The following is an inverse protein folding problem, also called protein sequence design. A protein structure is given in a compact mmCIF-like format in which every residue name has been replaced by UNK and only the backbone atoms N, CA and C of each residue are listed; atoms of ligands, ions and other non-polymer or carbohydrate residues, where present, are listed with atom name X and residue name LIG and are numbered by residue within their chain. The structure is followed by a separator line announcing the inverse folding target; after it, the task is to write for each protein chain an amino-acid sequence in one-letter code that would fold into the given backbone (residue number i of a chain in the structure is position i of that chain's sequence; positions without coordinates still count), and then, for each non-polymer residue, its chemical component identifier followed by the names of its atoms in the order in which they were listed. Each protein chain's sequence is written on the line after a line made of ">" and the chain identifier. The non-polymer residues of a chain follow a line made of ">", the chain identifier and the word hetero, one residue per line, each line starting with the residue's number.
data_IF_155862360113
#
_entry.id   IF_155862360113
#
_cell.length_a   1.000
_cell.length_b   1.000
_cell.length_c   1.000
_cell.angle_alpha   90.00
_cell.angle_beta   90.00
_cell.angle_gamma   90.00
#
_symmetry.space_group_name_H-M   'P 1'
#
loop_
_entity.id
_entity.type
_entity.pdbx_description
1 polymer ?
#
# COMPACT_ATOMS: atom_id res chain seq x y z
N UNK A 1 8.37 1.22 23.56
CA UNK A 1 8.21 1.76 22.47
C UNK A 1 6.12 1.62 22.49
N UNK A 2 5.92 3.55 22.69
CA UNK A 2 4.77 3.73 23.50
C UNK A 2 3.65 3.77 22.40
N UNK A 3 3.43 3.20 21.27
CA UNK A 3 2.59 3.16 20.01
C UNK A 3 1.75 1.82 19.73
N UNK A 4 2.19 1.07 20.84
CA UNK A 4 1.10 -0.71 20.57
C UNK A 4 1.91 -1.11 19.45
N UNK A 5 3.17 -1.09 18.89
CA UNK A 5 4.32 -2.05 18.20
C UNK A 5 4.66 -3.17 19.41
N UNK A 6 3.58 -4.19 19.13
CA UNK A 6 4.22 -5.21 20.15
C UNK A 6 5.54 -6.22 19.28
N UNK A 7 6.97 -5.96 19.42
CA UNK A 7 7.79 -6.70 19.20
C UNK A 7 8.33 -7.37 20.30
N UNK A 8 8.77 -8.85 19.54
CA UNK A 8 9.12 -9.96 20.38
C UNK A 8 10.74 -9.85 20.30
N UNK A 9 11.21 -10.33 21.65
CA UNK A 9 12.80 -10.54 21.42
C UNK A 9 12.46 -12.24 20.29
N UNK A 10 13.04 -12.24 19.40
CA UNK A 10 13.75 -13.63 18.75
C UNK A 10 14.59 -13.80 18.86
N UNK A 11 15.60 -13.74 19.06
CA UNK A 11 17.04 -14.29 20.01
C UNK A 11 17.88 -13.01 20.48
N UNK A 12 18.56 -13.54 21.53
CA UNK A 12 19.35 -12.59 22.66
C UNK A 12 20.87 -13.86 22.66
N UNK A 13 22.19 -12.85 22.41
CA UNK A 13 22.98 -13.66 22.32
C UNK A 13 24.15 -12.43 23.68
N UNK A 14 24.98 -12.88 25.19
CA UNK A 14 25.12 -12.05 25.33
C UNK A 14 26.91 -12.74 26.13
N UNK A 15 27.05 -11.49 26.60
CA UNK A 15 29.28 -12.05 27.26
C UNK A 15 28.89 -11.22 28.35
N UNK A 16 29.08 -11.85 29.40
CA UNK A 16 29.54 -11.51 30.66
C UNK A 16 30.96 -11.61 30.76
N UNK A 17 31.37 -10.00 31.09
CA UNK A 17 32.82 -9.81 31.72
C UNK A 17 33.22 -8.92 32.79
N UNK A 18 32.14 -9.27 33.74
CA UNK A 18 31.84 -8.31 34.96
C UNK A 18 30.53 -9.17 36.05
N UNK A 19 30.92 -9.00 36.76
CA UNK A 19 30.12 -9.30 38.10
C UNK A 19 29.27 -8.30 38.05
N UNK A 20 27.62 -8.32 38.51
CA UNK A 20 27.09 -7.55 39.13
C UNK A 20 26.18 -7.88 39.76
N UNK A 21 26.58 -6.80 41.49
CA UNK A 21 26.64 -7.22 42.57
C UNK A 21 24.91 -6.26 43.12
N UNK A 22 24.39 -6.61 44.16
CA UNK A 22 23.14 -5.74 44.93
C UNK A 22 23.53 -4.65 44.83
N UNK A 23 22.75 -3.40 44.71
CA UNK A 23 22.82 -1.89 44.42
C UNK A 23 23.74 -1.51 43.76
N UNK A 24 24.21 -2.65 42.62
CA UNK A 24 24.98 -1.72 41.58
C UNK A 24 23.91 -0.90 40.67
N UNK A 25 24.53 0.25 40.53
CA UNK A 25 23.70 1.04 39.22
C UNK A 25 24.29 0.77 38.21
N UNK A 26 23.46 0.26 37.03
CA UNK A 26 23.34 -0.20 35.25
C UNK A 26 23.07 0.57 34.76
N UNK A 27 24.30 1.30 33.63
CA UNK A 27 23.86 1.81 33.01
C UNK A 27 23.38 0.88 31.62
N UNK A 28 22.85 1.22 30.93
CA UNK A 28 22.39 0.07 29.94
C UNK A 28 22.17 1.28 28.61
N UNK A 29 23.06 0.73 27.25
CA UNK A 29 23.00 1.47 26.39
C UNK A 29 22.44 0.60 25.29
N UNK A 30 21.32 1.24 24.37
CA UNK A 30 20.92 -0.31 23.22
C UNK A 30 20.82 0.96 21.93
N UNK A 31 21.63 0.36 21.39
CA UNK A 31 21.89 1.03 20.02
C UNK A 31 21.68 -0.04 19.18
N UNK A 32 20.43 0.08 17.50
CA UNK A 32 20.19 -0.59 16.55
C UNK A 32 21.48 -0.37 15.64
N UNK A 33 21.88 -1.63 15.87
CA UNK A 33 23.16 -1.92 14.85
C UNK A 33 22.53 -3.08 13.72
N UNK A 34 21.73 -3.07 13.06
CA UNK A 34 21.18 -3.93 11.67
C UNK A 34 19.75 -4.26 11.87
N UNK A 35 19.68 -4.53 10.01
CA UNK A 35 18.04 -4.86 10.03
C UNK A 35 18.07 -6.87 9.57
N UNK A 36 17.15 -7.37 10.38
CA UNK A 36 17.43 -8.90 9.70
C UNK A 36 16.46 -8.90 9.06
N UNK A 37 16.20 -10.16 7.98
CA UNK A 37 14.74 -10.57 7.44
C UNK A 37 14.02 -10.10 7.86
N UNK A 38 12.92 -10.30 7.13
CA UNK A 38 11.20 -9.97 7.27
C UNK A 38 11.08 -8.80 8.43
N UNK A 39 11.78 -8.31 8.30
CA UNK A 39 11.53 -6.40 9.00
C UNK A 39 11.77 -6.61 10.18
N UNK A 40 12.78 -7.52 10.65
CA UNK A 40 13.40 -7.83 12.05
C UNK A 40 14.04 -6.65 12.12
N UNK A 41 15.02 -6.41 13.27
CA UNK A 41 15.85 -5.60 13.52
C UNK A 41 17.07 -6.51 14.75
N UNK A 42 17.72 -6.13 14.37
CA UNK A 42 19.25 -6.49 15.55
C UNK A 42 19.88 -4.81 16.55
N UNK A 43 19.39 -5.04 17.85
CA UNK A 43 20.35 -4.06 18.41
C UNK A 43 21.45 -4.67 19.43
N UNK A 44 22.60 -3.87 19.80
CA UNK A 44 23.29 -3.77 20.22
C UNK A 44 23.00 -3.55 22.08
N UNK A 45 23.08 -4.12 22.74
CA UNK A 45 22.84 -4.30 24.24
C UNK A 45 23.90 -3.75 25.28
N UNK A 46 24.47 -2.95 25.44
CA UNK A 46 26.03 -2.81 26.39
C UNK A 46 25.29 -2.35 28.13
N UNK A 47 25.79 -3.06 28.87
CA UNK A 47 25.46 -2.79 30.00
C UNK A 47 27.13 -2.33 30.86
N UNK A 48 27.06 -1.31 31.70
CA UNK A 48 28.18 -0.89 32.63
C UNK A 48 28.25 -0.48 33.92
N UNK A 49 28.60 -0.29 34.61
CA UNK A 49 28.65 -0.16 36.06
C UNK A 49 30.08 0.99 36.19
N UNK A 50 30.07 2.62 36.53
CA UNK A 50 30.59 3.25 36.86
C UNK A 50 31.77 3.45 35.70
N UNK A 51 31.28 3.19 34.56
CA UNK A 51 31.96 3.76 32.71
C UNK A 51 32.78 2.11 32.59
N UNK A 52 32.30 0.98 33.18
CA UNK A 52 33.42 -0.30 33.04
C UNK A 52 32.44 -1.35 32.57
N UNK A 53 32.38 -1.71 31.29
CA UNK A 53 31.48 -2.91 30.63
C UNK A 53 31.72 -4.24 31.38
N UNK A 54 30.17 -4.00 31.92
CA UNK A 54 30.00 -5.44 32.57
C UNK A 54 29.33 -6.89 31.45
N UNK A 55 28.43 -6.21 30.55
CA UNK A 55 28.40 -6.78 29.63
C UNK A 55 27.64 -6.46 28.35
N UNK A 56 28.10 -7.25 27.32
CA UNK A 56 27.47 -7.25 25.74
C UNK A 56 26.78 -8.03 25.30
N UNK A 57 25.70 -7.58 24.57
CA UNK A 57 25.03 -8.45 23.38
C UNK A 57 24.23 -8.31 22.51
N UNK A 58 23.72 -9.03 21.81
CA UNK A 58 23.06 -8.95 20.56
C UNK A 58 21.38 -9.22 20.76
N UNK A 59 20.31 -8.30 20.61
CA UNK A 59 19.10 -8.64 20.90
C UNK A 59 18.45 -8.70 19.17
N UNK A 60 18.19 -9.65 18.73
CA UNK A 60 17.26 -9.86 17.92
C UNK A 60 15.71 -9.87 17.79
N UNK A 61 14.99 -8.69 17.50
CA UNK A 61 13.67 -8.38 17.69
C UNK A 61 13.04 -8.28 16.14
N UNK A 62 11.90 -9.11 16.02
CA UNK A 62 10.97 -9.37 15.12
C UNK A 62 9.86 -8.34 15.22
N UNK A 63 9.68 -7.80 14.31
CA UNK A 63 8.48 -6.92 13.89
C UNK A 63 7.42 -7.80 14.15
N UNK A 64 6.31 -7.31 14.56
CA UNK A 64 5.00 -8.19 14.50
C UNK A 64 4.65 -7.97 13.44
N UNK A 65 3.52 -8.86 13.52
CA UNK A 65 2.90 -9.82 12.46
C UNK A 65 2.14 -8.79 11.69
N UNK A 66 2.43 -8.32 10.33
CA UNK A 66 1.00 -7.41 9.70
C UNK A 66 0.95 -7.44 8.42
N UNK A 67 -0.61 -7.56 7.87
CA UNK A 67 -0.73 -7.95 6.51
C UNK A 67 -1.02 -6.47 5.74
N UNK A 68 -0.44 -6.58 4.84
CA UNK A 68 -0.99 -5.13 3.60
C UNK A 68 -1.80 -5.61 2.46
N UNK A 69 -3.10 -5.10 2.44
CA UNK A 69 -4.36 -5.31 2.50
C UNK A 69 -4.69 -4.69 1.19
N UNK A 70 -5.36 -4.55 -0.31
CA UNK A 70 -5.35 -4.27 -0.84
C UNK A 70 -6.53 -3.61 -1.32
N UNK A 71 -7.47 -2.86 -1.57
CA UNK A 71 -9.03 -2.74 -1.25
C UNK A 71 -9.56 -3.18 -2.85
N UNK A 72 -10.29 -3.33 -3.56
CA UNK A 72 -11.24 -3.97 -4.77
C UNK A 72 -12.00 -2.02 -5.25
N UNK A 73 -12.71 -1.80 -6.43
CA UNK A 73 -13.55 -0.81 -6.47
C UNK A 73 -14.75 -0.33 -5.46
N UNK A 74 -15.00 0.87 -5.38
CA UNK A 74 -15.51 1.25 -4.52
C UNK A 74 -15.19 2.29 -3.53
N UNK A 75 -14.25 3.01 -3.45
CA UNK A 75 -13.25 3.86 -2.81
C UNK A 75 -12.75 4.86 -3.49
N UNK A 76 -12.78 4.98 -4.93
CA UNK A 76 -12.44 6.23 -5.77
C UNK A 76 -13.19 7.92 -5.18
N UNK A 77 -12.06 8.66 -5.13
CA UNK A 77 -12.99 9.65 -5.21
C UNK A 77 -11.66 11.01 -5.81
N UNK A 78 -12.79 11.72 -6.62
CA UNK A 78 -11.88 12.71 -7.34
C UNK A 78 -10.58 13.55 -6.47
N UNK A 79 -9.87 13.72 -7.32
CA UNK A 79 -8.59 13.96 -6.37
C UNK A 79 -8.13 13.40 -5.44
N UNK A 80 -8.27 11.85 -5.21
CA UNK A 80 -7.88 10.94 -4.22
C UNK A 80 -6.20 10.95 -4.45
N UNK A 81 -5.31 10.91 -2.79
CA UNK A 81 -3.91 11.10 -3.30
C UNK A 81 -3.07 11.85 -3.69
N UNK A 82 -3.50 13.11 -4.41
CA UNK A 82 -2.93 13.89 -5.17
C UNK A 82 -2.09 14.86 -4.42
N UNK A 83 -2.52 15.37 -3.01
CA UNK A 83 -1.90 16.11 -1.59
C UNK A 83 -0.61 15.09 -2.06
N UNK A 84 -0.71 13.69 -1.34
CA UNK A 84 0.50 12.83 -1.25
C UNK A 84 1.76 12.46 -2.55
N UNK A 85 1.13 12.98 -3.32
CA UNK A 85 2.29 13.12 -5.11
C UNK A 85 2.25 14.63 -4.88
N UNK A 86 2.12 15.23 -4.27
CA UNK A 86 2.81 16.84 -3.99
C UNK A 86 3.94 16.68 -2.93
N UNK A 87 3.72 15.79 -1.93
CA UNK A 87 5.03 15.72 -0.48
C UNK A 87 6.06 13.92 -0.92
N UNK A 88 5.61 13.28 -1.80
CA UNK A 88 6.69 12.29 -2.07
C UNK A 88 7.17 12.35 -3.37
N UNK A 89 8.21 12.53 -3.30
CA UNK A 89 9.15 11.76 -4.71
C UNK A 89 8.29 10.65 -5.51
N UNK A 90 8.50 9.46 -4.69
CA UNK A 90 8.26 8.37 -4.75
C UNK A 90 7.04 8.03 -5.43
N UNK A 91 5.79 8.87 -4.66
CA UNK A 91 4.44 8.67 -5.11
C UNK A 91 4.91 9.77 -6.22
N UNK A 92 5.18 10.74 -6.45
CA UNK A 92 5.14 11.97 -7.85
C UNK A 92 5.32 10.79 -9.03
N UNK A 93 6.65 10.24 -9.03
CA UNK A 93 7.41 9.12 -9.89
C UNK A 93 6.20 8.43 -10.45
N UNK A 94 5.94 7.94 -9.63
CA UNK A 94 4.22 6.67 -9.64
C UNK A 94 3.33 7.46 -10.94
N UNK A 95 2.86 8.44 -10.26
CA UNK A 95 2.22 9.09 -10.83
C UNK A 95 1.98 9.67 -11.96
N UNK A 96 3.71 10.06 -12.36
CA UNK A 96 4.23 10.60 -13.86
C UNK A 96 4.04 9.46 -14.52
N UNK A 97 4.69 8.26 -14.42
CA UNK A 97 4.68 6.71 -15.18
C UNK A 97 3.55 6.76 -15.76
N UNK A 98 2.50 6.69 -14.86
CA UNK A 98 1.07 6.12 -14.93
C UNK A 98 0.37 7.27 -16.07
N UNK A 99 0.65 8.24 -15.72
CA UNK A 99 0.25 9.44 -16.84
C UNK A 99 0.57 9.27 -17.80
N UNK A 100 1.94 9.16 -18.28
CA UNK A 100 2.90 9.03 -19.36
C UNK A 100 2.21 7.73 -19.91
N UNK A 101 2.12 6.43 -19.35
CA UNK A 101 1.63 5.63 -20.30
C UNK A 101 0.25 5.78 -20.58
N UNK A 102 -0.69 5.85 -20.01
CA UNK A 102 -2.14 5.86 -19.94
C UNK A 102 -2.26 7.38 -21.29
N UNK A 103 -1.17 8.22 -21.15
CA UNK A 103 -1.17 9.03 -22.70
C UNK A 103 -1.12 8.49 -23.65
N UNK A 104 0.12 7.56 -23.78
CA UNK A 104 0.66 6.72 -24.88
C UNK A 104 -0.04 5.74 -25.37
N UNK A 105 -0.37 5.28 -24.77
CA UNK A 105 -1.19 3.82 -24.91
C UNK A 105 -2.82 3.80 -24.96
N UNK A 106 -3.12 4.14 -23.85
CA UNK A 106 -4.52 4.11 -23.78
C UNK A 106 -5.52 5.40 -24.09
N UNK A 107 -4.56 6.87 -24.64
CA UNK A 107 -5.44 8.10 -25.34
C UNK A 107 -5.83 9.07 -24.23
N UNK A 108 -5.42 9.01 -23.12
CA UNK A 108 -5.99 9.64 -21.63
C UNK A 108 -4.82 9.79 -20.63
N UNK A 109 -5.00 11.28 -19.95
CA UNK A 109 -4.35 11.10 -18.88
C UNK A 109 -5.23 10.87 -17.59
N UNK A 110 -4.64 9.66 -16.67
CA UNK A 110 -4.94 9.30 -15.59
C UNK A 110 -5.42 10.40 -14.60
N UNK A 111 -3.90 11.56 -14.29
CA UNK A 111 -3.40 12.41 -13.46
C UNK A 111 -4.68 13.74 -13.75
N UNK A 112 -5.46 13.80 -15.02
CA UNK A 112 -6.59 14.30 -15.11
C UNK A 112 -8.12 14.06 -14.82
N UNK A 113 -8.13 12.67 -15.26
CA UNK A 113 -9.12 11.81 -14.78
C UNK A 113 -9.39 12.03 -13.70
N UNK A 114 -8.67 11.71 -12.81
CA UNK A 114 -8.53 11.58 -11.21
C UNK A 114 -8.65 13.13 -10.11
N UNK A 115 -7.99 14.19 -11.00
CA UNK A 115 -7.89 15.71 -10.44
C UNK A 115 -9.48 16.07 -10.75
N UNK A 116 -9.63 15.88 -12.45
CA UNK A 116 -11.26 16.49 -12.56
C UNK A 116 -12.33 15.68 -12.97
N UNK A 117 -12.24 14.29 -13.10
CA UNK A 117 -13.46 13.23 -12.71
C UNK A 117 -14.16 13.90 -13.78
N UNK A 118 -14.09 14.03 -15.54
CA UNK A 118 -14.63 14.64 -16.51
C UNK A 118 -15.75 13.95 -16.66
N UNK A 119 -16.76 14.31 -16.93
CA UNK A 119 -18.40 13.44 -17.25
C UNK A 119 -17.99 12.96 -19.48
N UNK A 120 -16.97 13.21 -19.71
CA UNK A 120 -17.17 12.83 -20.83
C UNK A 120 -15.66 12.94 -21.31
N UNK A 121 -14.85 12.06 -22.16
CA UNK A 121 -13.76 11.85 -22.85
C UNK A 121 -13.58 11.24 -23.98
N UNK A 122 -13.15 11.52 -25.04
CA UNK A 122 -12.61 10.86 -26.18
C UNK A 122 -10.85 10.56 -26.15
N UNK A 123 -11.32 8.82 -26.09
CA UNK A 123 -9.41 8.28 -26.29
C UNK A 123 -9.30 7.24 -27.07
N UNK A 124 -8.53 7.25 -27.94
CA UNK A 124 -8.29 5.98 -29.25
C UNK A 124 -9.64 6.12 -30.20
N UNK A 125 -10.28 6.68 -30.36
CA UNK A 125 -11.18 7.34 -31.04
C UNK A 125 -12.81 7.04 -30.30
N UNK A 126 -12.78 6.35 -29.13
CA UNK A 126 -13.74 6.05 -28.35
C UNK A 126 -13.92 6.86 -27.59
N UNK A 127 -15.79 7.46 -27.93
CA UNK A 127 -15.94 8.58 -26.52
C UNK A 127 -16.44 8.02 -25.26
N UNK A 128 -16.23 8.33 -24.29
CA UNK A 128 -16.73 7.65 -22.78
C UNK A 128 -17.42 8.86 -22.15
N UNK A 129 -18.58 8.39 -21.60
CA UNK A 129 -19.46 8.99 -20.59
C UNK A 129 -19.95 8.64 -19.75
N UNK A 130 -20.27 8.67 -18.43
CA UNK A 130 -20.70 8.94 -17.31
C UNK A 130 -21.08 10.04 -16.37
N UNK A 131 -22.80 10.35 -16.34
CA UNK A 131 -23.23 11.39 -15.71
C UNK A 131 -22.17 11.63 -14.16
N UNK A 132 -21.76 10.91 -13.77
CA UNK A 132 -21.21 11.33 -12.40
C UNK A 132 -19.66 11.43 -12.21
N UNK A 133 -19.51 11.50 -13.84
CA UNK A 133 -17.83 11.54 -13.92
C UNK A 133 -17.24 10.31 -14.36
N UNK A 134 -15.71 10.13 -14.91
CA UNK A 134 -15.34 8.76 -15.44
C UNK A 134 -15.13 8.10 -14.40
N UNK A 135 -14.45 8.35 -13.22
CA UNK A 135 -14.32 7.97 -11.78
C UNK A 135 -15.03 6.54 -11.63
N UNK A 136 -16.12 6.92 -12.41
CA UNK A 136 -17.27 5.62 -11.67
C UNK A 136 -17.31 4.77 -13.13
N UNK A 137 -16.66 4.79 -14.41
CA UNK A 137 -16.53 3.51 -15.18
C UNK A 137 -15.41 2.94 -14.71
N UNK A 138 -16.05 1.15 -14.49
CA UNK A 138 -14.83 0.49 -14.26
C UNK A 138 -13.27 0.50 -14.85
N UNK A 139 -13.41 0.46 -16.11
CA UNK A 139 -12.09 0.78 -16.82
C UNK A 139 -11.21 2.05 -16.02
N UNK A 140 -11.32 2.87 -15.94
CA UNK A 140 -11.12 4.04 -15.40
C UNK A 140 -10.95 4.05 -13.86
N UNK A 141 -11.67 3.82 -12.98
CA UNK A 141 -11.92 3.23 -12.01
C UNK A 141 -11.07 2.53 -11.36
N UNK A 142 -10.49 1.17 -12.59
CA UNK A 142 -9.14 0.48 -11.71
C UNK A 142 -7.71 1.05 -12.41
N UNK A 143 -7.61 1.95 -13.20
CA UNK A 143 -6.24 2.45 -13.47
C UNK A 143 -6.34 3.41 -12.58
N UNK A 144 -7.12 3.89 -12.18
CA UNK A 144 -6.95 4.98 -11.05
C UNK A 144 -6.24 4.27 -9.72
N UNK A 145 -6.94 3.19 -9.44
CA UNK A 145 -6.96 2.69 -7.69
C UNK A 145 -5.59 1.88 -8.05
N UNK A 146 -5.02 1.12 -9.16
CA UNK A 146 -3.65 0.68 -9.44
C UNK A 146 -2.65 1.70 -9.37
N UNK A 147 -2.72 2.84 -9.74
CA UNK A 147 -2.04 4.35 -9.30
C UNK A 147 -1.66 4.36 -8.26
N UNK A 148 -2.87 4.76 -7.88
CA UNK A 148 -3.25 4.83 -6.52
C UNK A 148 -2.48 4.26 -5.25
N UNK A 149 -2.67 2.38 -5.29
CA UNK A 149 -1.93 1.61 -4.76
C UNK A 149 -0.64 1.71 -4.83
N UNK A 150 -0.04 1.59 -6.13
CA UNK A 150 1.08 1.79 -6.13
C UNK A 150 2.32 3.08 -5.56
N UNK A 151 1.39 4.35 -5.84
CA UNK A 151 2.08 5.21 -5.34
C UNK A 151 1.80 4.86 -3.85
N UNK A 152 0.92 5.02 -3.19
CA UNK A 152 0.53 4.87 -1.71
C UNK A 152 1.85 4.03 -1.42
N UNK A 153 2.17 2.30 -1.59
CA UNK A 153 3.28 1.42 -1.42
C UNK A 153 4.36 2.15 -2.16
N UNK A 154 4.94 2.79 -2.68
CA UNK A 154 6.11 3.95 -3.20
C UNK A 154 6.33 5.03 -1.43
N UNK A 155 5.23 5.73 -1.28
CA UNK A 155 5.43 6.24 -0.28
C UNK A 155 5.76 5.76 0.90
N UNK A 156 4.99 4.81 1.09
CA UNK A 156 5.39 4.26 2.69
C UNK A 156 7.18 3.31 2.22
N UNK A 157 7.48 2.96 1.47
CA UNK A 157 9.01 2.59 1.48
C UNK A 157 10.02 3.63 1.52
N UNK A 158 9.54 5.19 1.14
CA UNK A 158 10.28 6.21 0.79
C UNK A 158 10.18 6.74 2.55
N UNK A 159 9.03 6.46 2.80
CA UNK A 159 9.41 6.99 4.42
C UNK A 159 10.38 6.04 5.28
N UNK A 160 10.72 5.06 4.76
CA UNK A 160 11.40 4.22 5.74
C UNK A 160 10.71 3.34 6.86
N UNK A 161 9.39 3.24 6.15
CA UNK A 161 8.41 2.36 6.93
C UNK A 161 8.77 0.54 6.55
N UNK A 162 10.11 -0.16 7.10
CA UNK A 162 10.72 -1.24 6.92
C UNK A 162 9.86 -2.30 7.40
N UNK A 163 8.40 -2.20 6.97
CA UNK A 163 7.88 -3.21 7.83
C UNK A 163 7.22 -4.25 6.51
N UNK A 164 7.92 -5.22 6.61
CA UNK A 164 7.64 -6.64 5.80
C UNK A 164 6.49 -7.26 6.42
N UNK A 165 5.37 -6.92 5.46
CA UNK A 165 4.42 -7.56 6.12
C UNK A 165 4.20 -9.36 5.80
N UNK A 166 3.63 -9.90 7.21
CA UNK A 166 3.84 -11.58 7.31
C UNK A 166 2.76 -11.94 5.71
N UNK A 167 1.88 -10.98 5.73
CA UNK A 167 0.91 -11.60 4.47
C UNK A 167 0.88 -10.17 3.46
N UNK A 168 0.01 -10.47 2.17
CA UNK A 168 -0.41 -9.44 1.40
C UNK A 168 -1.38 -10.20 0.78
N UNK A 169 -2.64 -9.22 0.59
CA UNK A 169 -3.52 -9.81 -0.25
C UNK A 169 -4.30 -8.45 -0.48
N UNK A 170 -5.44 -9.25 -1.33
CA UNK A 170 -6.42 -8.17 -2.23
C UNK A 170 -7.41 -8.03 -2.88
N UNK A 171 -8.80 -7.76 -2.68
CA UNK A 171 -10.58 -8.21 -3.32
C UNK A 171 -10.28 -7.86 -4.31
N UNK A 172 -10.43 -8.52 -5.71
CA UNK A 172 -10.98 -8.16 -6.79
C UNK A 172 -9.86 -6.90 -7.63
N UNK A 173 -9.60 -6.46 -7.75
CA UNK A 173 -8.68 -5.22 -8.10
C UNK A 173 -7.77 -5.30 -7.16
N UNK A 174 -8.28 -5.21 -6.19
CA UNK A 174 -6.61 -5.26 -5.03
C UNK A 174 -5.72 -6.32 -5.42
N UNK A 175 -6.42 -7.63 -5.19
CA UNK A 175 -5.17 -9.06 -5.81
C UNK A 175 -4.27 -8.58 -7.39
N UNK A 176 -4.93 -7.86 -8.10
CA UNK A 176 -3.76 -7.20 -8.94
C UNK A 176 -2.96 -6.32 -8.56
N UNK A 177 -3.35 -5.13 -7.87
CA UNK A 177 -2.60 -3.87 -6.98
C UNK A 177 -1.46 -4.46 -6.13
N UNK A 178 -1.89 -5.80 -5.20
CA UNK A 178 -1.48 -7.24 -4.03
C UNK A 178 0.28 -7.31 -5.24
N UNK A 179 -0.12 -7.91 -5.87
CA UNK A 179 0.34 -8.61 -7.23
C UNK A 179 1.90 -7.86 -7.68
N UNK A 180 0.98 -6.37 -7.88
CA UNK A 180 2.09 -5.33 -9.01
C UNK A 180 2.87 -4.41 -7.28
N UNK A 181 2.05 -3.79 -6.80
CA UNK A 181 2.80 -2.74 -6.02
C UNK A 181 3.58 -3.38 -4.90
N UNK A 182 3.20 -4.36 -4.31
CA UNK A 182 3.57 -5.14 -3.11
C UNK A 182 4.56 -5.66 -3.62
N UNK A 183 4.47 -7.40 -4.30
CA UNK A 183 4.87 -8.06 -4.78
C UNK A 183 5.86 -8.26 -5.96
N UNK A 184 5.74 -6.72 -6.58
CA UNK A 184 6.53 -6.69 -7.81
C UNK A 184 6.83 -7.10 -9.00
N UNK A 185 5.67 -8.20 -8.72
CA UNK A 185 5.55 -9.29 -10.32
C UNK A 185 5.24 -8.81 -11.40
N UNK A 186 4.41 -8.13 -11.18
CA UNK A 186 3.82 -7.18 -11.92
C UNK A 186 4.12 -5.80 -12.53
N UNK A 187 4.52 -5.30 -13.08
CA UNK A 187 5.44 -3.83 -13.54
C UNK A 187 4.09 -3.26 -13.50
N UNK A 188 4.14 -1.62 -13.01
CA UNK A 188 3.04 -0.67 -13.06
C UNK A 188 2.87 -0.48 -14.17
N UNK A 189 3.30 -0.48 -14.84
CA UNK A 189 2.73 -0.31 -16.89
C UNK A 189 2.11 -1.52 -17.23
N UNK A 190 2.42 -2.71 -16.84
CA UNK A 190 1.56 -3.68 -17.41
C UNK A 190 0.27 -4.11 -16.82
N UNK A 191 0.45 -3.39 -15.72
CA UNK A 191 -0.94 -3.50 -14.81
C UNK A 191 -1.87 -2.80 -15.00
N UNK A 192 -1.72 -1.34 -15.64
CA UNK A 192 -1.95 -0.52 -15.74
C UNK A 192 -3.07 -0.74 -16.87
N UNK A 193 -2.27 -1.30 -18.40
CA UNK A 193 -2.66 -2.00 -19.40
C UNK A 193 -3.71 -3.28 -18.97
N UNK A 194 -3.12 -4.12 -18.04
CA UNK A 194 -4.30 -5.18 -18.09
C UNK A 194 -5.57 -4.73 -17.20
N UNK A 195 -5.79 -3.85 -15.84
CA UNK A 195 -6.52 -3.46 -15.65
C UNK A 195 -7.43 -2.78 -15.72
N UNK A 196 -7.07 -1.63 -17.28
CA UNK A 196 -7.99 -0.84 -18.09
C UNK A 196 -8.55 -1.75 -18.59
N UNK A 197 -8.14 -2.78 -19.95
CA UNK A 197 -9.02 -3.99 -20.11
C UNK A 197 -9.62 -5.18 -19.89
N UNK A 198 -9.04 -5.22 -18.46
CA UNK A 198 -10.32 -5.70 -17.22
C UNK A 198 -11.69 -4.98 -17.62
N UNK A 199 -11.46 -4.04 -17.06
CA UNK A 199 -12.51 -2.86 -16.56
C UNK A 199 -13.35 -2.57 -17.62
N UNK A 200 -12.60 -2.61 -19.23
CA UNK A 200 -13.61 -2.40 -20.55
C UNK A 200 -14.45 -3.88 -20.47
N UNK A 201 -14.00 -5.15 -20.34
CA UNK A 201 -14.63 -6.18 -20.82
C UNK A 201 -15.80 -6.44 -19.34
N UNK A 202 -15.34 -6.02 -18.38
CA UNK A 202 -16.30 -5.87 -17.11
C UNK A 202 -17.24 -4.88 -17.78
N UNK A 203 -16.78 -3.98 -18.48
CA UNK A 203 -18.79 -2.97 -18.53
C UNK A 203 -19.17 -3.28 -19.85
N UNK A 204 -18.41 -3.62 -20.84
CA UNK A 204 -19.06 -4.48 -21.82
C UNK A 204 -19.68 -5.67 -21.92
N UNK A 205 -19.43 -6.47 -21.23
CA UNK A 205 -20.60 -7.91 -20.54
C UNK A 205 -21.65 -7.28 -19.81
N UNK A 206 -22.11 -5.66 -19.39
CA UNK A 206 -23.37 -5.57 -18.99
C UNK A 206 -24.00 -4.95 -20.03
N UNK A 207 -25.40 -5.63 -20.28
CA UNK A 207 -26.45 -4.89 -21.37
C UNK A 207 -26.58 -3.77 -21.06
N UNK A 208 -27.02 -2.83 -22.16
CA UNK A 208 -27.29 -1.46 -21.55
C UNK A 208 -28.33 -0.63 -22.51
N UNK A 209 -28.97 0.14 -22.66
CA UNK A 209 -29.73 0.83 -22.94
C UNK A 209 -29.17 1.62 -24.05
N UNK A 210 -29.76 2.51 -24.80
CA UNK A 210 -29.12 3.08 -25.89
C UNK A 210 -29.16 4.74 -24.87
N UNK A 211 -29.50 4.85 -23.52
CA UNK A 211 -28.84 6.12 -22.31
C UNK A 211 -27.70 5.30 -21.93
N UNK A 212 -27.42 4.15 -22.18
CA UNK A 212 -26.42 3.66 -21.28
C UNK A 212 -26.47 2.93 -20.03
N UNK A 213 -28.00 3.19 -19.60
CA UNK A 213 -28.36 2.14 -18.62
C UNK A 213 -28.65 0.98 -18.27
N UNK A 214 -28.44 -0.13 -17.64
CA UNK A 214 -28.22 -1.37 -17.10
C UNK A 214 -29.58 -1.27 -16.06
N UNK A 215 -30.29 -2.91 -16.06
CA UNK A 215 -31.31 -3.40 -15.00
C UNK A 215 -30.15 -3.78 -14.45
N UNK A 216 -29.19 -3.95 -14.50
CA UNK A 216 -28.23 -5.07 -13.28
C UNK A 216 -27.36 -4.46 -12.63
N UNK A 217 -27.68 -4.60 -10.98
CA UNK A 217 -27.23 -4.06 -9.56
C UNK A 217 -26.11 -4.78 -9.05
N UNK A 218 -25.50 -4.12 -8.35
CA UNK A 218 -24.24 -4.97 -7.79
C UNK A 218 -24.52 -4.63 -6.42
N UNK A 219 -25.04 -4.84 -5.12
CA UNK A 219 -25.69 -4.61 -3.86
C UNK A 219 -24.57 -5.29 -2.81
N UNK A 220 -23.62 -4.81 -2.05
CA UNK A 220 -22.55 -5.12 -0.79
C UNK A 220 -23.39 -5.15 0.60
N UNK A 221 -24.38 -6.43 0.38
CA UNK A 221 -24.64 -6.63 2.04
C UNK A 221 -23.73 -6.31 3.54
N UNK A 222 -24.09 -5.90 4.25
CA UNK A 222 -23.41 -5.84 5.37
C UNK A 222 -24.04 -5.93 6.65
N UNK A 223 -24.45 -7.14 6.90
CA UNK A 223 -25.07 -7.98 8.06
C UNK A 223 -25.15 -7.56 9.01
N UNK A 224 -23.75 -7.08 9.77
CA UNK A 224 -23.62 -6.26 11.12
C UNK A 224 -23.88 -4.59 11.10
N UNK A 225 -23.94 -4.02 10.27
CA UNK A 225 -25.14 -2.79 9.84
C UNK A 225 -26.41 -2.94 10.15
N UNK A 226 -27.05 -4.22 10.11
CA UNK A 226 -28.29 -4.30 10.05
C UNK A 226 -28.94 -4.71 11.71
N UNK A 227 -27.63 -5.28 12.83
CA UNK A 227 -28.15 -5.19 13.59
C UNK A 227 -28.37 -7.43 13.89
N UNK A 228 -27.35 -7.70 12.22
CA UNK A 228 -27.63 -9.52 12.62
C UNK A 228 -26.36 -9.96 12.90
N UNK A 229 -26.60 -10.69 13.94
CA UNK A 229 -24.97 -10.81 14.95
C UNK A 229 -24.16 -11.92 13.99
N UNK A 230 -23.20 -12.34 13.91
CA UNK A 230 -22.40 -13.19 13.47
C UNK A 230 -22.97 -14.92 13.84
#
# INVERSE_FOLDING_TARGET
>A
DDKGAHYEIAGWTYNMYGMVQLDDKVEISIERVGKVEHGGMAFEVTCRIDGQLVSRGTALVRAPKSAFVYPGQGIQKQGMVLDERAKSPAARSVWERADKLTRSKLGFSILAVVRDNPKELTANGVTYRHPDGLLNLTQFTQVALATVAYAQTARLREAGSDIWPAYFAGHSLGEYNALSAFADIIPLETELELVFHRGSTMHHLIERDAQGRSNYRMGALRPNQFGVGD
#
